data_IF_746442472025
#
_entry.id   IF_746442472025
#
_cell.length_a   1.000
_cell.length_b   1.000
_cell.length_c   1.000
_cell.angle_alpha   90.00
_cell.angle_beta   90.00
_cell.angle_gamma   90.00
#
_symmetry.space_group_name_H-M   'P 1'
#
loop_
_entity.id
_entity.type
_entity.pdbx_description
1 polymer ?
#
# COMPACT_ATOMS: atom_id res chain seq x y z
N UNK A 1 44.28 -51.22 0.41
CA UNK A 1 44.39 -50.16 0.24
C UNK A 1 43.25 -49.78 -0.69
N UNK A 2 42.15 -49.33 0.63
CA UNK A 2 41.23 -48.95 -0.03
C UNK A 2 40.86 -47.25 0.30
N UNK A 3 40.90 -46.34 -0.69
CA UNK A 3 40.46 -45.02 -0.71
C UNK A 3 39.02 -44.89 -0.03
N UNK A 4 38.78 -43.88 0.97
CA UNK A 4 37.50 -43.44 1.11
C UNK A 4 37.64 -42.26 0.60
N UNK A 5 36.50 -41.85 -0.48
CA UNK A 5 36.44 -40.67 -0.96
C UNK A 5 35.58 -39.97 0.47
N UNK A 6 35.40 -39.07 1.07
CA UNK A 6 34.92 -38.33 1.98
C UNK A 6 34.18 -36.77 0.75
N UNK A 7 33.07 -37.66 0.41
CA UNK A 7 32.48 -35.96 -0.52
C UNK A 7 31.88 -34.78 0.78
N UNK A 8 32.66 -34.14 0.53
CA UNK A 8 32.23 -32.66 1.46
C UNK A 8 31.53 -31.61 0.60
N UNK A 9 29.76 -32.38 1.29
CA UNK A 9 28.81 -31.39 0.21
C UNK A 9 28.35 -30.23 1.09
N UNK A 10 29.19 -28.61 0.23
CA UNK A 10 28.97 -27.79 0.83
C UNK A 10 27.65 -27.08 0.41
N UNK A 11 26.67 -27.48 1.93
CA UNK A 11 24.96 -26.62 1.66
C UNK A 11 25.42 -25.27 1.65
N UNK A 12 25.11 -24.25 0.88
CA UNK A 12 25.33 -23.02 0.84
C UNK A 12 23.44 -22.52 1.08
N UNK A 13 23.94 -22.58 2.60
CA UNK A 13 22.54 -21.94 3.33
C UNK A 13 22.61 -20.34 2.57
N UNK A 14 22.01 -20.22 1.55
CA UNK A 14 21.87 -18.57 0.92
C UNK A 14 20.70 -18.13 1.87
N UNK A 15 21.26 -17.18 2.33
CA UNK A 15 20.63 -16.16 3.21
C UNK A 15 19.39 -15.22 2.15
N UNK A 16 18.27 -15.80 2.67
CA UNK A 16 16.98 -15.40 1.45
C UNK A 16 16.91 -14.00 2.38
N UNK A 17 17.58 -13.79 3.68
CA UNK A 17 16.88 -12.50 4.35
C UNK A 17 17.51 -11.42 3.73
N UNK A 18 18.88 -11.53 3.04
CA UNK A 18 19.83 -10.37 2.53
C UNK A 18 19.09 -9.61 1.31
N UNK A 19 18.63 -10.41 0.41
CA UNK A 19 17.76 -9.60 -0.84
C UNK A 19 16.37 -9.11 -0.15
N UNK A 20 16.46 -9.25 0.62
CA UNK A 20 14.56 -8.44 1.41
C UNK A 20 14.98 -7.37 2.12
N UNK A 21 16.53 -7.11 2.43
CA UNK A 21 16.76 -5.97 3.56
C UNK A 21 17.21 -4.90 2.46
N UNK A 22 16.78 -3.30 2.58
CA UNK A 22 16.96 -2.17 2.09
C UNK A 22 17.80 -1.14 2.89
N UNK A 23 18.47 -0.50 1.97
CA UNK A 23 19.32 0.11 2.79
C UNK A 23 18.65 1.54 1.82
N UNK A 24 18.25 2.47 2.86
CA UNK A 24 17.75 4.03 2.17
C UNK A 24 19.32 4.69 3.14
N UNK A 25 18.84 5.78 1.77
CA UNK A 25 19.44 7.04 1.99
C UNK A 25 19.62 7.79 3.46
N UNK A 26 19.88 8.09 4.24
CA UNK A 26 19.68 8.67 5.10
C UNK A 26 19.02 10.08 5.15
N UNK A 27 19.26 10.94 4.32
CA UNK A 27 18.38 12.31 3.58
C UNK A 27 16.95 11.93 3.26
N UNK A 28 16.58 10.97 3.10
CA UNK A 28 15.79 10.14 2.12
C UNK A 28 14.83 9.53 3.13
N UNK A 29 15.70 8.73 4.44
CA UNK A 29 14.77 7.64 5.25
C UNK A 29 15.56 7.79 6.23
N UNK A 30 15.22 7.74 7.48
CA UNK A 30 15.67 7.80 9.37
C UNK A 30 14.73 6.86 10.25
N UNK A 31 15.18 6.35 11.17
CA UNK A 31 14.56 6.15 12.27
C UNK A 31 13.66 4.23 11.97
N UNK A 32 13.08 3.83 10.64
CA UNK A 32 12.77 2.60 10.78
C UNK A 32 14.10 1.86 9.46
N UNK A 33 14.22 0.33 9.57
CA UNK A 33 14.60 0.02 8.93
C UNK A 33 13.52 -0.79 7.87
N UNK A 34 14.21 -0.88 6.53
CA UNK A 34 12.60 -1.72 5.73
C UNK A 34 13.30 -2.51 4.55
N UNK A 35 12.08 -3.20 4.42
CA UNK A 35 12.01 -4.79 3.91
C UNK A 35 11.48 -4.40 2.65
N UNK A 36 11.98 -4.98 1.27
CA UNK A 36 10.86 -5.26 0.21
C UNK A 36 9.87 -6.01 0.83
N UNK A 37 8.35 -6.00 -0.01
CA UNK A 37 7.23 -6.79 0.72
C UNK A 37 7.30 -8.02 -0.54
N UNK A 38 7.67 -7.77 -1.38
CA UNK A 38 7.83 -8.86 -2.83
C UNK A 38 9.76 -9.32 -2.72
N UNK A 39 9.72 -10.47 -3.15
CA UNK A 39 10.77 -11.22 -3.33
C UNK A 39 11.21 -12.15 -4.38
N UNK A 40 12.74 -12.75 -4.38
CA UNK A 40 13.00 -13.55 -5.95
C UNK A 40 12.27 -13.21 -7.25
N UNK A 41 11.50 -13.96 -7.63
CA UNK A 41 10.86 -13.87 -8.60
C UNK A 41 9.47 -12.74 -9.11
N UNK A 42 9.11 -12.33 -7.95
CA UNK A 42 8.04 -11.17 -7.78
C UNK A 42 8.19 -10.04 -7.59
N UNK A 43 9.60 -9.40 -7.19
CA UNK A 43 10.75 -8.63 -7.36
C UNK A 43 10.90 -8.13 -8.58
N UNK A 44 10.35 -6.36 -8.67
CA UNK A 44 10.77 -5.97 -9.98
C UNK A 44 11.55 -4.61 -10.03
N UNK A 45 12.57 -4.60 -10.95
CA UNK A 45 13.34 -3.81 -10.09
C UNK A 45 13.23 -2.00 -10.68
N UNK A 46 12.14 -1.83 -11.51
CA UNK A 46 11.39 -0.71 -11.30
C UNK A 46 10.19 -0.66 -10.37
N UNK A 47 10.03 -1.65 -9.73
CA UNK A 47 8.81 -1.71 -8.28
C UNK A 47 9.19 -0.65 -7.50
N UNK A 48 10.51 -0.76 -7.16
CA UNK A 48 11.06 0.14 -6.05
C UNK A 48 12.18 0.75 -6.82
N UNK A 49 12.73 1.90 -6.64
CA UNK A 49 13.98 2.81 -7.20
C UNK A 49 14.67 3.73 -6.20
N UNK A 50 15.63 3.62 -5.85
CA UNK A 50 15.79 5.32 -5.55
C UNK A 50 16.42 5.98 -6.57
N UNK A 51 15.98 7.41 -7.07
CA UNK A 51 16.13 8.25 -7.93
C UNK A 51 17.10 9.30 -7.66
N UNK A 52 17.13 10.04 -8.49
CA UNK A 52 18.08 11.08 -8.16
C UNK A 52 17.43 12.25 -8.81
N UNK A 53 17.34 13.49 -8.42
CA UNK A 53 17.03 14.68 -9.01
C UNK A 53 17.97 15.11 -10.30
N UNK A 54 19.37 15.09 -10.13
CA UNK A 54 20.36 15.34 -11.63
C UNK A 54 19.90 14.57 -12.80
N UNK A 55 18.51 13.68 -12.32
CA UNK A 55 18.45 12.36 -13.76
C UNK A 55 16.45 13.08 -14.07
N UNK A 56 15.91 14.02 -13.49
CA UNK A 56 15.31 14.74 -13.43
C UNK A 56 13.56 14.26 -13.07
N UNK A 57 13.87 13.40 -11.93
CA UNK A 57 12.75 13.04 -11.32
C UNK A 57 12.85 14.28 -10.06
N UNK A 58 11.41 13.98 -9.64
CA UNK A 58 11.08 14.73 -8.05
C UNK A 58 11.71 14.52 -7.02
N UNK A 59 12.43 15.77 -6.47
CA UNK A 59 13.18 14.95 -4.83
C UNK A 59 12.54 16.23 -4.33
N UNK A 60 11.92 16.14 -2.88
CA UNK A 60 11.45 17.08 -1.80
C UNK A 60 12.66 17.85 -1.43
N UNK A 61 13.62 17.07 -1.00
CA UNK A 61 14.95 17.51 -0.19
C UNK A 61 16.51 16.57 -0.32
N UNK A 62 17.43 17.33 -0.30
CA UNK A 62 18.21 16.84 -0.55
C UNK A 62 18.49 16.42 -2.38
N UNK A 63 19.53 15.21 -2.96
CA UNK A 63 19.11 15.04 -3.49
C UNK A 63 18.90 13.16 -4.50
N UNK A 64 17.74 12.97 -3.24
CA UNK A 64 17.63 11.32 -3.78
C UNK A 64 16.29 11.51 -3.67
N UNK A 65 15.32 10.25 -3.99
CA UNK A 65 13.85 10.40 -3.77
C UNK A 65 13.44 8.55 -3.81
N UNK A 66 12.40 8.10 -3.29
CA UNK A 66 12.19 7.17 -3.80
C UNK A 66 10.85 6.68 -4.67
N UNK A 67 11.32 6.19 -5.79
CA UNK A 67 9.94 6.27 -6.52
C UNK A 67 9.74 4.48 -6.23
N UNK A 68 8.20 4.31 -6.37
CA UNK A 68 7.25 2.99 -6.60
C UNK A 68 6.87 3.14 -8.18
N UNK A 69 6.62 1.99 -8.25
CA UNK A 69 5.81 1.56 -9.87
C UNK A 69 5.17 -0.01 -9.65
N UNK A 70 3.73 0.10 -10.06
CA UNK A 70 2.91 -1.19 -9.30
C UNK A 70 2.86 -0.76 -11.28
N UNK A 71 2.30 -2.07 -11.95
CA UNK A 71 2.12 -2.30 -13.27
C UNK A 71 1.20 -3.30 -13.21
N UNK A 72 0.48 -3.58 -14.11
CA UNK A 72 -1.08 -4.41 -14.57
C UNK A 72 0.03 -5.60 -14.52
N UNK A 73 -0.26 -6.80 -13.20
CA UNK A 73 -0.06 -8.07 -13.19
C UNK A 73 0.88 -8.07 -12.13
N UNK A 74 1.47 -7.29 -11.08
CA UNK A 74 2.14 -7.12 -10.13
C UNK A 74 2.01 -8.03 -8.52
N UNK A 75 1.99 -9.08 -8.94
CA UNK A 75 1.44 -9.69 -7.71
C UNK A 75 2.56 -10.44 -7.40
N UNK A 76 2.69 -11.01 -6.28
CA UNK A 76 3.19 -12.13 -6.05
C UNK A 76 2.65 -12.77 -4.57
N UNK A 77 3.47 -13.80 -4.16
CA UNK A 77 3.47 -14.52 -2.62
C UNK A 77 4.36 -14.83 -1.88
N UNK A 78 4.21 -15.35 -1.04
CA UNK A 78 5.10 -15.60 -0.17
C UNK A 78 5.72 -17.35 -0.74
N UNK A 79 6.74 -18.14 -0.60
CA UNK A 79 7.08 -19.08 -1.10
C UNK A 79 6.47 -20.20 -0.10
N UNK A 80 6.13 -20.31 1.21
CA UNK A 80 5.61 -20.53 2.43
C UNK A 80 4.01 -20.92 1.42
N UNK A 81 3.90 -20.27 0.60
CA UNK A 81 1.98 -20.02 0.60
C UNK A 81 1.05 -19.22 1.57
N UNK A 82 1.55 -18.68 2.60
CA UNK A 82 0.63 -18.08 3.90
C UNK A 82 -0.04 -16.74 3.51
N UNK A 83 0.47 -16.26 2.53
CA UNK A 83 -0.25 -15.16 1.68
C UNK A 83 0.48 -15.11 0.42
N UNK A 84 -1.35 -14.47 -0.74
CA UNK A 84 -0.97 -14.33 -2.29
C UNK A 84 -1.63 -12.99 -2.71
N UNK A 85 -0.70 -12.06 -2.90
CA UNK A 85 -1.91 -10.93 -3.87
C UNK A 85 -2.49 -11.32 -5.10
N UNK A 86 -1.94 -11.96 -5.86
CA UNK A 86 -2.31 -13.05 -7.21
C UNK A 86 -3.91 -13.63 -6.77
N UNK A 87 -3.83 -14.38 -5.82
CA UNK A 87 -5.23 -14.87 -5.09
C UNK A 87 -6.01 -13.64 -4.48
N UNK A 88 -5.31 -13.02 -3.74
CA UNK A 88 -6.18 -12.15 -3.24
C UNK A 88 -6.52 -10.51 -3.88
N UNK A 89 -6.27 -10.72 -4.98
CA UNK A 89 -6.90 -9.60 -6.11
C UNK A 89 -6.44 -8.27 -5.94
N UNK A 90 -4.87 -8.41 -5.89
CA UNK A 90 -4.11 -7.47 -5.20
C UNK A 90 -2.60 -7.31 -6.27
N UNK A 91 -2.21 -6.24 -6.36
CA UNK A 91 -1.03 -5.55 -6.98
C UNK A 91 0.09 -5.04 -6.13
N UNK A 92 1.24 -5.12 -5.95
CA UNK A 92 1.82 -3.77 -4.87
C UNK A 92 3.73 -4.15 -4.87
N UNK A 93 3.87 -2.91 -5.01
CA UNK A 93 5.18 -2.75 -4.48
C UNK A 93 5.75 -1.67 -3.34
N UNK A 94 5.81 -2.53 -2.22
CA UNK A 94 6.01 -1.51 -0.94
C UNK A 94 6.92 -2.25 -0.06
N UNK A 95 7.58 -1.29 0.54
CA UNK A 95 8.63 -1.09 1.89
C UNK A 95 7.75 -1.82 3.36
N UNK A 96 8.57 -2.30 3.67
CA UNK A 96 7.61 -3.20 5.37
C UNK A 96 8.62 -2.50 6.27
N UNK A 97 8.48 -1.69 7.12
CA UNK A 97 8.75 -1.60 8.49
C UNK A 97 8.85 -2.55 9.53
N UNK A 98 8.59 -4.01 9.13
CA UNK A 98 8.39 -5.12 10.01
C UNK A 98 9.26 -5.62 11.25
N UNK A 99 10.93 -5.57 11.07
CA UNK A 99 11.64 -5.43 11.27
C UNK A 99 12.30 -4.31 12.83
N UNK A 100 11.33 -3.22 12.40
CA UNK A 100 11.55 -1.56 13.34
C UNK A 100 10.20 -1.70 14.24
N UNK A 101 9.40 -2.56 14.33
CA UNK A 101 8.09 -2.62 14.68
C UNK A 101 8.20 -1.91 16.22
N UNK A 102 6.94 -1.38 16.56
CA UNK A 102 6.48 -0.28 17.76
C UNK A 102 5.72 -1.60 18.71
N UNK A 103 6.14 -2.12 20.08
CA UNK A 103 5.12 -2.51 20.67
C UNK A 103 3.95 -1.46 21.63
N UNK A 104 5.15 -0.55 21.89
CA UNK A 104 3.60 0.39 22.70
C UNK A 104 4.69 2.19 22.35
N UNK A 105 3.58 3.08 23.18
CA UNK A 105 4.27 4.38 23.40
C UNK A 105 3.89 5.05 22.03
N UNK A 106 4.35 6.43 22.44
CA UNK A 106 4.21 7.60 21.62
C UNK A 106 5.56 7.59 20.59
N UNK A 107 4.74 8.11 18.91
CA UNK A 107 5.96 8.12 17.59
C UNK A 107 5.10 9.31 17.35
N UNK A 108 6.67 9.71 16.47
CA UNK A 108 6.24 10.58 15.09
C UNK A 108 6.81 10.38 14.00
N UNK A 109 5.88 10.32 12.91
CA UNK A 109 6.35 10.23 11.50
C UNK A 109 6.34 10.90 10.72
N UNK A 110 6.77 11.15 9.75
CA UNK A 110 6.72 11.78 8.64
C UNK A 110 7.13 11.06 6.91
N UNK A 111 6.60 11.52 6.00
CA UNK A 111 7.10 11.31 4.86
C UNK A 111 6.39 12.25 3.75
N UNK A 112 6.82 12.76 2.22
CA UNK A 112 6.64 13.46 1.89
C UNK A 112 6.07 12.56 0.30
N UNK A 113 5.31 12.61 -0.36
CA UNK A 113 4.27 12.05 -1.39
C UNK A 113 4.05 12.90 -2.51
N UNK A 114 5.03 12.60 -3.62
CA UNK A 114 4.44 13.30 -4.92
C UNK A 114 3.62 12.43 -5.84
N UNK A 115 2.58 12.88 -6.47
CA UNK A 115 1.96 12.20 -7.62
C UNK A 115 2.22 12.79 -8.60
N UNK A 116 3.33 12.49 -9.88
CA UNK A 116 3.13 12.83 -11.35
C UNK A 116 2.16 13.29 -12.19
N UNK A 117 1.75 14.19 -12.94
CA UNK A 117 0.95 14.86 -13.49
C UNK A 117 0.25 13.68 -14.62
N UNK A 118 0.41 12.78 -14.93
CA UNK A 118 0.16 11.84 -15.49
C UNK A 118 -0.56 10.90 -14.71
N UNK A 119 -0.99 11.13 -13.04
CA UNK A 119 -1.44 10.30 -12.02
C UNK A 119 -2.98 10.20 -12.25
N UNK A 120 -3.63 8.98 -12.49
CA UNK A 120 -5.06 9.06 -12.73
C UNK A 120 -5.61 8.38 -11.47
N UNK A 121 -6.43 8.83 -11.16
CA UNK A 121 -7.63 8.07 -9.85
C UNK A 121 -8.08 6.48 -10.38
N UNK A 122 -7.47 6.10 -10.20
CA UNK A 122 -8.17 4.72 -10.16
C UNK A 122 -9.41 3.95 -10.09
N UNK A 123 -10.47 4.55 -9.66
CA UNK A 123 -11.37 4.23 -8.55
C UNK A 123 -12.62 3.27 -10.12
N UNK A 124 -12.90 2.24 -9.71
CA UNK A 124 -13.15 1.47 -7.76
C UNK A 124 -12.08 0.92 -7.32
N UNK A 125 -10.69 0.66 -8.47
CA UNK A 125 -9.13 0.38 -7.88
C UNK A 125 -9.04 1.07 -6.95
N UNK A 126 -8.37 0.61 -5.49
CA UNK A 126 -8.01 1.08 -4.31
C UNK A 126 -6.63 1.54 -4.42
N UNK A 127 -5.64 2.39 -4.81
CA UNK A 127 -4.42 2.63 -4.31
C UNK A 127 -3.90 3.01 -2.79
N UNK A 128 -3.27 2.44 -1.60
CA UNK A 128 -3.26 2.32 -0.64
C UNK A 128 -1.33 3.22 -0.78
N UNK A 129 -1.34 4.11 0.08
CA UNK A 129 0.39 4.80 -0.27
C UNK A 129 1.02 4.39 0.55
N UNK A 130 0.25 4.24 1.87
CA UNK A 130 1.19 4.29 3.14
C UNK A 130 0.48 3.24 4.19
N UNK A 131 1.00 2.63 5.34
CA UNK A 131 -0.11 1.93 5.76
C UNK A 131 0.35 1.75 7.49
N UNK A 132 -0.01 1.29 8.50
CA UNK A 132 0.69 0.89 9.71
C UNK A 132 -0.45 -0.12 9.63
N UNK A 133 0.66 -1.30 9.74
CA UNK A 133 -0.04 -2.89 9.43
C UNK A 133 0.36 -2.84 11.01
N UNK A 134 -0.28 -4.65 11.53
CA UNK A 134 -0.15 -4.96 12.96
C UNK A 134 0.62 -6.24 12.28
N UNK A 135 1.60 -6.93 13.39
CA UNK A 135 1.97 -8.76 13.46
C UNK A 135 0.82 -9.27 13.31
N UNK A 136 0.44 -10.38 12.31
CA UNK A 136 -0.49 -11.87 12.63
C UNK A 136 -2.18 -10.59 12.67
N UNK A 137 -2.43 -9.31 12.19
CA UNK A 137 -3.40 -8.64 12.06
C UNK A 137 -3.37 -8.15 10.93
N UNK A 138 -4.77 -7.37 11.02
CA UNK A 138 -4.83 -6.41 9.60
C UNK A 138 -4.05 -4.72 9.72
N UNK A 139 -4.20 -4.12 8.62
CA UNK A 139 -3.61 -2.75 9.40
C UNK A 139 -4.55 -1.86 10.15
N UNK A 140 -4.32 -0.66 10.85
CA UNK A 140 -5.00 -0.55 11.57
C UNK A 140 -5.31 0.94 11.49
N UNK A 141 -4.71 1.83 10.41
CA UNK A 141 -4.63 2.74 9.59
C UNK A 141 -3.78 2.95 8.28
N UNK A 142 -4.74 3.21 7.09
CA UNK A 142 -4.73 3.07 5.79
C UNK A 142 -4.39 4.45 4.92
N UNK A 143 -3.57 5.00 4.38
CA UNK A 143 -3.72 5.90 3.90
C UNK A 143 -3.78 5.46 1.98
N UNK A 144 -4.76 6.16 1.81
CA UNK A 144 -5.49 5.21 0.23
C UNK A 144 -6.02 5.96 -0.86
N UNK A 145 -5.99 6.17 -2.05
CA UNK A 145 -6.39 6.84 -2.43
C UNK A 145 -8.43 6.27 -2.86
N UNK A 146 -9.29 7.07 -2.90
CA UNK A 146 -10.21 6.60 -3.17
C UNK A 146 -10.73 7.72 -3.75
N UNK A 147 -12.18 7.31 -4.78
CA UNK A 147 -13.22 7.92 -5.49
C UNK A 147 -12.74 9.72 -5.67
N UNK A 148 -12.75 10.31 -4.24
CA UNK A 148 -12.70 11.82 -4.26
C UNK A 148 -11.07 12.33 -3.96
N UNK A 149 -10.33 11.33 -3.76
CA UNK A 149 -8.89 11.62 -3.81
C UNK A 149 -8.10 10.99 -2.22
N UNK A 150 -7.19 11.48 -1.59
CA UNK A 150 -5.93 10.90 -0.89
C UNK A 150 -6.35 10.88 0.61
N UNK A 151 -7.23 9.28 1.48
CA UNK A 151 -7.70 9.65 2.71
C UNK A 151 -6.48 8.79 3.47
N UNK A 152 -7.22 9.07 5.11
CA UNK A 152 -7.05 8.40 6.20
C UNK A 152 -8.11 7.43 6.22
N UNK A 153 -7.56 5.74 6.72
CA UNK A 153 -8.84 4.87 7.09
C UNK A 153 -8.38 4.46 8.02
N UNK A 154 -9.25 5.06 9.65
CA UNK A 154 -9.00 3.50 10.38
C UNK A 154 -10.14 2.29 10.36
N UNK A 155 -9.07 1.21 10.47
CA UNK A 155 -9.59 -0.08 9.87
C UNK A 155 -10.14 -1.30 11.06
N UNK A 156 -9.50 -0.93 12.14
CA UNK A 156 -10.02 -1.50 13.79
C UNK A 156 -11.52 -0.70 14.20
N UNK A 157 -12.12 -1.88 14.98
CA UNK A 157 -13.12 -1.40 15.23
C UNK A 157 -14.49 -2.02 14.89
N UNK A 158 -15.66 -1.80 15.28
CA UNK A 158 -16.85 -2.45 14.76
C UNK A 158 -17.35 -1.21 14.05
N UNK A 159 -17.30 -0.32 14.07
CA UNK A 159 -17.93 1.23 13.46
C UNK A 159 -17.36 1.19 11.52
N UNK A 160 -18.33 1.76 11.20
CA UNK A 160 -18.33 2.24 9.50
C UNK A 160 -16.84 2.93 9.46
N UNK A 161 -16.13 2.28 8.59
CA UNK A 161 -14.94 3.31 8.11
C UNK A 161 -14.89 4.83 8.90
N UNK A 162 -13.83 4.77 9.68
CA UNK A 162 -13.63 6.03 9.94
C UNK A 162 -12.66 7.16 8.73
N UNK A 163 -13.15 7.18 7.72
CA UNK A 163 -12.42 8.14 6.72
C UNK A 163 -12.61 9.45 6.79
N UNK A 164 -11.27 10.15 6.87
CA UNK A 164 -11.13 11.43 6.51
C UNK A 164 -10.09 11.60 5.33
N UNK A 165 -10.85 12.76 4.12
CA UNK A 165 -10.05 12.84 3.03
C UNK A 165 -9.01 13.63 3.79
N UNK A 166 -7.67 13.66 3.24
CA UNK A 166 -6.38 14.57 3.50
C UNK A 166 -6.18 15.26 2.03
N UNK A 167 -6.19 14.76 0.89
CA UNK A 167 -5.99 15.69 -0.45
C UNK A 167 -7.01 15.66 -1.24
N UNK A 168 -7.39 16.49 -2.13
CA UNK A 168 -8.60 16.20 -3.25
C UNK A 168 -8.00 15.66 -4.32
N UNK A 169 -8.71 15.12 -5.16
CA UNK A 169 -8.10 14.31 -6.56
C UNK A 169 -7.71 15.99 -7.06
N UNK A 170 -8.26 16.80 -7.22
CA UNK A 170 -7.51 18.11 -8.01
C UNK A 170 -6.41 18.58 -7.56
N UNK A 171 -5.97 18.10 -6.32
CA UNK A 171 -4.98 18.94 -5.65
C UNK A 171 -3.47 17.88 -5.40
N UNK A 172 -4.10 16.56 -6.31
CA UNK A 172 -3.33 15.77 -5.74
C UNK A 172 -1.71 15.97 -6.40
N UNK A 173 -1.81 16.04 -7.71
CA UNK A 173 -0.77 15.92 -8.74
C UNK A 173 0.06 16.89 -9.12
N UNK A 174 1.42 16.48 -9.49
CA UNK A 174 2.03 17.55 -10.14
C UNK A 174 3.06 18.09 -8.67
N UNK A 175 3.25 17.81 -7.47
CA UNK A 175 3.88 18.85 -6.13
C UNK A 175 3.72 17.44 -5.23
N UNK A 176 4.17 18.17 -4.02
CA UNK A 176 4.72 17.68 -3.31
C UNK A 176 3.80 17.76 -1.97
N UNK A 177 3.21 16.71 -1.15
CA UNK A 177 2.45 16.96 -0.08
C UNK A 177 3.32 16.11 0.93
N UNK A 178 3.87 17.21 1.99
CA UNK A 178 4.17 16.70 3.24
C UNK A 178 3.15 16.14 4.51
N UNK A 179 3.40 14.98 4.71
CA UNK A 179 2.45 13.85 5.60
C UNK A 179 3.27 13.93 6.89
N UNK A 180 2.33 14.68 8.62
CA UNK A 180 3.34 14.71 9.60
C UNK A 180 2.20 13.62 10.44
N UNK A 181 2.51 12.67 11.15
CA UNK A 181 1.79 11.89 12.12
C UNK A 181 2.22 11.87 13.32
N UNK A 182 1.23 12.15 14.64
CA UNK A 182 1.70 11.83 15.84
C UNK A 182 0.68 10.55 16.20
N UNK A 183 1.27 9.37 17.05
CA UNK A 183 0.52 8.40 17.10
C UNK A 183 1.27 7.99 18.52
N UNK A 184 0.24 7.43 19.77
CA UNK A 184 0.09 6.62 20.44
C UNK A 184 -0.36 5.62 20.22
N UNK A 185 0.60 4.39 20.01
CA UNK A 185 -0.40 3.35 20.12
C UNK A 185 -0.29 2.66 21.23
N UNK A 186 -1.37 2.33 21.54
CA UNK A 186 -2.43 1.73 22.88
C UNK A 186 -3.46 0.67 22.35
N UNK A 187 -3.53 -0.18 23.35
CA UNK A 187 -5.06 -1.04 23.23
C UNK A 187 -6.48 -0.26 23.99
N UNK A 188 -6.07 0.54 24.24
CA UNK A 188 -7.04 1.31 25.69
C UNK A 188 -7.44 2.89 24.96
N UNK A 189 -8.22 3.38 25.62
CA UNK A 189 -8.79 4.58 25.00
C UNK A 189 -7.92 6.02 25.19
N UNK A 190 -6.44 5.73 25.79
CA UNK A 190 -5.53 6.22 25.93
C UNK A 190 -4.87 6.62 24.68
N UNK A 191 -5.13 6.07 22.99
CA UNK A 191 -4.42 5.40 22.22
C UNK A 191 -4.93 7.57 21.36
N UNK A 192 -4.13 7.72 20.38
CA UNK A 192 -4.34 8.75 19.85
C UNK A 192 -3.50 8.60 18.39
N UNK A 193 -4.20 8.41 17.43
CA UNK A 193 -3.93 9.22 15.53
C UNK A 193 -4.06 10.35 15.58
N UNK A 194 -2.66 11.37 14.89
CA UNK A 194 -3.28 12.87 14.31
C UNK A 194 -2.58 12.76 13.16
N UNK A 195 -2.62 12.97 12.03
CA UNK A 195 -2.46 13.44 10.82
C UNK A 195 -2.80 15.23 10.48
N UNK A 196 -1.30 15.33 9.88
CA UNK A 196 -0.98 17.03 9.27
C UNK A 196 -0.59 16.70 7.78
N UNK A 197 -1.58 17.56 6.78
CA UNK A 197 -0.78 17.60 5.19
C UNK A 197 -0.29 18.98 5.14
N UNK A 198 0.42 19.32 4.87
CA UNK A 198 1.38 20.75 4.88
C UNK A 198 0.93 21.62 6.00
N UNK A 199 1.46 21.30 6.82
CA UNK A 199 1.07 21.35 8.26
C UNK A 199 -0.25 22.02 9.09
N UNK A 200 -1.44 21.84 8.19
CA UNK A 200 -2.80 21.50 8.41
C UNK A 200 -3.10 20.34 9.05
N UNK A 201 -3.34 20.11 10.14
CA UNK A 201 -4.51 19.31 10.75
C UNK A 201 -5.42 18.92 10.01
N UNK A 202 -5.96 17.63 9.81
CA UNK A 202 -6.73 16.82 9.13
C UNK A 202 -7.40 16.26 9.57
N UNK A 203 -6.67 15.28 10.57
CA UNK A 203 -7.29 14.06 11.32
C UNK A 203 -6.89 13.72 12.58
N UNK A 204 -8.07 13.73 13.29
CA UNK A 204 -7.41 13.79 14.98
C UNK A 204 -8.30 12.54 15.43
N UNK A 205 -7.75 11.51 16.00
CA UNK A 205 -8.79 10.49 16.51
C UNK A 205 -7.75 10.31 17.99
N UNK A 206 -9.02 9.75 18.94
CA UNK A 206 -8.70 9.27 20.48
C UNK A 206 -9.10 8.41 20.73
N UNK A 207 -8.35 7.37 21.10
CA UNK A 207 -9.12 6.02 21.52
C UNK A 207 -8.22 4.75 21.02
N UNK A 208 -8.23 3.66 20.98
CA UNK A 208 -7.46 2.27 20.56
C UNK A 208 -7.00 2.25 19.34
N UNK A 209 -5.92 2.68 19.22
CA UNK A 209 -4.72 2.82 17.97
C UNK A 209 -3.80 1.22 17.65
N UNK A 210 -4.18 0.17 18.62
CA UNK A 210 -4.08 -1.50 17.99
C UNK A 210 -4.79 -2.52 18.35
N UNK A 211 -4.86 -3.12 17.48
CA UNK A 211 -5.36 -4.72 18.65
C UNK A 211 -4.55 -5.46 18.88
N UNK A 212 -3.07 -5.63 17.97
CA UNK A 212 -2.00 -6.79 18.09
C UNK A 212 -0.91 -6.11 18.96
N UNK A 213 0.09 -6.70 19.19
CA UNK A 213 1.17 -6.35 20.02
C UNK A 213 2.24 -5.21 19.30
N UNK A 214 2.62 -5.46 18.17
CA UNK A 214 3.10 -4.64 17.14
C UNK A 214 2.65 -4.05 15.96
N UNK A 215 3.13 -2.86 16.12
CA UNK A 215 2.64 -1.86 14.65
C UNK A 215 3.97 -1.45 13.97
N UNK A 216 3.58 -1.49 12.65
CA UNK A 216 4.84 -1.07 11.74
C UNK A 216 4.14 -0.42 10.81
N UNK A 217 5.10 0.50 10.37
CA UNK A 217 4.81 1.40 9.07
C UNK A 217 5.38 0.05 7.56
N UNK A 218 4.40 0.75 6.41
CA UNK A 218 4.67 0.72 4.76
C UNK A 218 4.38 1.48 4.06
N UNK A 219 5.14 1.69 3.23
CA UNK A 219 5.23 2.46 1.94
C UNK A 219 5.19 1.82 1.40
N UNK A 220 4.42 2.94 -0.27
CA UNK A 220 5.06 2.30 -1.66
C UNK A 220 3.63 2.12 -2.18
N UNK A 221 3.11 1.90 -3.29
CA UNK A 221 1.60 1.06 -3.71
C UNK A 221 1.32 0.01 -3.28
N UNK A 222 -0.34 -0.61 -2.76
CA UNK A 222 -0.44 -1.71 -2.89
C UNK A 222 -2.08 -0.70 -2.85
N UNK A 223 -1.92 -1.90 -4.34
CA UNK A 223 -3.53 -1.49 -5.40
C UNK A 223 -4.43 -3.18 -4.49
N UNK A 224 -5.75 -2.90 -4.47
CA UNK A 224 -7.03 -3.80 -4.17
C UNK A 224 -8.24 -3.83 -5.03
N UNK A 225 -8.83 -4.54 -5.27
CA UNK A 225 -10.05 -4.37 -6.13
C UNK A 225 -9.71 -4.77 -7.49
N UNK A 226 -8.77 -5.13 -8.21
CA UNK A 226 -8.12 -5.59 -9.34
C UNK A 226 -9.76 -5.91 -10.26
N UNK A 227 -10.33 -7.18 -9.84
CA UNK A 227 -11.04 -7.39 -10.20
C UNK A 227 -12.59 -6.43 -10.51
N UNK A 228 -12.44 -5.61 -9.75
CA UNK A 228 -13.65 -4.70 -9.31
C UNK A 228 -13.09 -3.51 -10.26
N UNK A 229 -11.67 -3.23 -10.80
CA UNK A 229 -11.31 -2.27 -11.78
C UNK A 229 -11.91 -2.88 -13.07
N UNK A 230 -11.95 -4.08 -13.13
CA UNK A 230 -11.97 -4.83 -14.83
C UNK A 230 -13.68 -4.74 -14.71
N UNK A 231 -14.11 -5.79 -13.68
CA UNK A 231 -15.83 -5.34 -13.75
C UNK A 231 -15.96 -3.61 -13.98
N UNK A 232 -15.97 -2.72 -13.40
CA UNK A 232 -16.15 -1.19 -13.71
C UNK A 232 -16.09 -1.18 -14.72
N UNK A 233 -15.09 -1.45 -15.74
CA UNK A 233 -14.48 -0.95 -17.34
C UNK A 233 -15.29 -1.92 -18.22
N UNK A 234 -15.91 -2.76 -17.75
CA UNK A 234 -16.64 -3.69 -18.68
C UNK A 234 -17.97 -4.13 -18.47
N UNK A 235 -18.35 -2.82 -17.55
CA UNK A 235 -19.80 -2.95 -17.41
C UNK A 235 -21.13 -3.27 -18.61
N UNK A 236 -20.88 -3.06 -20.27
CA UNK A 236 -21.62 -3.34 -20.96
C UNK A 236 -21.69 -4.61 -21.39
N UNK A 237 -20.28 -5.37 -20.92
CA UNK A 237 -19.86 -6.62 -21.24
C UNK A 237 -20.77 -7.19 -19.83
N UNK A 238 -20.72 -7.07 -19.06
CA UNK A 238 -21.17 -7.98 -17.83
C UNK A 238 -22.79 -7.80 -17.97
N UNK A 239 -23.80 -6.49 -18.38
CA UNK A 239 -24.88 -6.84 -18.83
C UNK A 239 -25.14 -8.06 -20.00
N UNK A 240 -24.24 -8.10 -20.98
CA UNK A 240 -24.73 -8.97 -22.15
C UNK A 240 -24.14 -10.34 -21.76
N UNK A 241 -22.93 -10.36 -20.73
CA UNK A 241 -23.03 -11.43 -20.14
C UNK A 241 -24.64 -12.08 -18.78
N UNK A 242 -24.92 -11.50 -18.25
CA UNK A 242 -25.90 -11.95 -17.64
C UNK A 242 -27.16 -12.01 -18.45
N UNK A 243 -27.43 -11.39 -19.94
CA UNK A 243 -28.18 -11.40 -20.13
C UNK A 243 -28.37 -13.10 -21.02
N UNK A 244 -27.49 -13.54 -21.28
CA UNK A 244 -27.15 -14.91 -21.56
C UNK A 244 -26.70 -16.12 -20.45
N UNK A 245 -26.24 -15.39 -19.18
CA UNK A 245 -25.84 -16.89 -18.35
C UNK A 245 -26.92 -16.42 -16.65
N UNK A 246 -27.42 -15.24 -17.27
CA UNK A 246 -28.64 -15.46 -15.76
C UNK A 246 -27.89 -14.40 -15.19
N UNK A 247 -28.19 -13.58 -14.02
CA UNK A 247 -27.82 -13.10 -12.54
C UNK A 247 -29.04 -13.55 -11.74
N UNK A 248 -27.88 -13.17 -10.30
CA UNK A 248 -28.44 -13.24 -8.94
C UNK A 248 -28.81 -11.53 -8.54
N UNK A 249 -29.61 -11.97 -7.11
CA UNK A 249 -30.21 -10.73 -6.77
C UNK A 249 -28.82 -9.51 -6.34
N UNK A 250 -27.66 -10.68 -5.80
CA UNK A 250 -26.73 -10.15 -5.19
C UNK A 250 -25.37 -9.23 -6.33
N UNK A 251 -25.96 -10.12 -7.57
CA UNK A 251 -24.68 -9.27 -8.66
C UNK A 251 -25.55 -8.35 -9.25
N UNK A 252 -27.14 -8.87 -9.12
CA UNK A 252 -27.84 -7.27 -9.82
C UNK A 252 -27.25 -5.44 -8.49
N UNK A 253 -27.64 -5.79 -7.25
CA UNK A 253 -27.04 -4.94 -6.15
C UNK A 253 -25.68 -4.30 -6.49
N UNK A 254 -24.90 -6.12 -7.08
CA UNK A 254 -23.16 -5.18 -6.49
C UNK A 254 -23.20 -4.14 -7.82
N UNK A 255 -23.71 -4.56 -8.96
CA UNK A 255 -23.49 -3.91 -10.24
C UNK A 255 -24.06 -2.51 -10.25
N UNK A 256 -24.77 -2.22 -9.41
CA UNK A 256 -25.74 -0.60 -9.30
C UNK A 256 -24.90 -0.06 -8.24
N UNK A 257 -24.10 -0.90 -7.25
CA UNK A 257 -23.31 -0.10 -6.32
C UNK A 257 -21.72 0.18 -6.69
N UNK A 258 -21.38 0.00 -7.70
CA UNK A 258 -20.35 0.28 -8.62
C UNK A 258 -20.22 1.33 -8.37
N UNK A 259 -21.78 2.27 -8.72
CA UNK A 259 -21.70 3.53 -9.16
C UNK A 259 -21.56 4.66 -7.48
N UNK A 260 -21.45 3.87 -6.35
CA UNK A 260 -21.85 4.54 -5.35
C UNK A 260 -21.27 4.04 -3.77
N UNK A 261 -21.71 2.65 -3.75
CA UNK A 261 -21.30 2.10 -2.64
C UNK A 261 -20.47 0.86 -2.64
N UNK A 262 -19.94 0.51 -1.10
CA UNK A 262 -18.73 -0.90 -1.21
C UNK A 262 -19.32 -2.07 -1.63
N UNK A 263 -18.54 -2.66 -2.82
CA UNK A 263 -19.20 -4.11 -3.41
C UNK A 263 -18.92 -4.92 -2.32
N UNK A 264 -19.18 -5.80 -2.00
CA UNK A 264 -18.79 -7.07 -1.32
C UNK A 264 -17.32 -7.59 -2.41
N UNK A 265 -16.33 -7.78 -1.61
CA UNK A 265 -14.94 -8.17 -2.35
C UNK A 265 -15.39 -9.80 -3.44
N UNK A 266 -15.55 -10.92 -2.72
CA UNK A 266 -16.40 -11.81 -3.16
C UNK A 266 -17.38 -11.84 -4.65
N UNK A 267 -18.21 -11.04 -4.23
CA UNK A 267 -19.15 -10.60 -5.52
C UNK A 267 -18.62 -9.75 -6.74
N UNK A 268 -17.31 -9.35 -6.18
CA UNK A 268 -16.87 -8.80 -7.66
C UNK A 268 -15.92 -9.90 -8.21
N UNK A 269 -14.93 -10.69 -7.63
CA UNK A 269 -14.46 -11.85 -7.91
C UNK A 269 -15.57 -12.91 -8.50
N UNK A 270 -16.88 -13.26 -8.26
CA UNK A 270 -17.78 -13.91 -8.54
C UNK A 270 -17.95 -13.48 -10.15
N UNK A 271 -18.90 -12.11 -10.53
CA UNK A 271 -18.83 -11.28 -11.76
C UNK A 271 -17.82 -11.51 -12.55
N UNK A 272 -16.49 -11.54 -12.42
CA UNK A 272 -15.26 -11.38 -12.98
C UNK A 272 -15.10 -12.78 -13.61
N UNK A 273 -15.02 -13.62 -12.48
CA UNK A 273 -15.01 -15.25 -13.21
C UNK A 273 -16.19 -15.68 -13.57
N UNK A 274 -17.25 -15.36 -13.31
CA UNK A 274 -18.38 -15.33 -14.69
C UNK A 274 -18.17 -14.77 -16.08
N UNK A 275 -18.06 -13.65 -16.49
CA UNK A 275 -18.35 -12.69 -17.33
C UNK A 275 -17.24 -12.57 -17.66
N UNK A 276 -15.69 -13.14 -17.85
CA UNK A 276 -14.71 -12.81 -18.13
C UNK A 276 -14.20 -12.50 -19.89
N UNK A 277 -14.74 -13.82 -20.36
CA UNK A 277 -14.97 -14.75 -21.67
C UNK A 277 -15.49 -12.88 -22.34
N UNK A 278 -16.44 -12.59 -21.95
CA UNK A 278 -17.12 -11.34 -22.33
C UNK A 278 -16.39 -10.04 -22.31
N UNK A 279 -15.76 -9.85 -21.65
CA UNK A 279 -14.60 -8.64 -21.42
C UNK A 279 -13.93 -7.81 -22.70
N UNK A 280 -13.94 -6.97 -22.59
CA UNK A 280 -13.12 -6.15 -23.70
C UNK A 280 -11.27 -6.27 -22.78
N UNK A 281 -10.29 -6.84 -23.59
CA UNK A 281 -8.99 -6.27 -22.70
C UNK A 281 -8.70 -4.87 -22.74
N UNK A 282 -9.12 -5.00 -20.93
CA UNK A 282 -8.41 -3.69 -20.34
C UNK A 282 -6.85 -3.78 -19.40
N UNK A 283 -6.16 -2.84 -19.25
CA UNK A 283 -5.06 -2.84 -19.26
C UNK A 283 -4.79 -2.06 -18.00
N UNK A 284 -4.58 -2.22 -16.59
CA UNK A 284 -4.92 -1.78 -15.24
C UNK A 284 -3.24 -0.34 -15.49
N UNK A 285 -4.23 1.10 -15.88
CA UNK A 285 -2.61 1.99 -16.00
C UNK A 285 -1.83 1.70 -14.88
N UNK A 286 -0.41 1.89 -15.37
CA UNK A 286 0.67 2.15 -14.48
C UNK A 286 0.60 3.14 -13.18
N UNK A 287 1.02 2.88 -11.89
CA UNK A 287 0.74 3.69 -10.76
C UNK A 287 2.03 3.76 -10.42
N UNK A 288 2.71 5.17 -10.11
CA UNK A 288 3.75 5.66 -9.80
C UNK A 288 3.38 6.47 -8.67
N UNK A 289 4.34 6.74 -7.57
CA UNK A 289 4.41 7.66 -6.59
C UNK A 289 5.86 7.60 -6.21
N UNK A 290 6.43 9.04 -6.13
CA UNK A 290 7.24 9.27 -4.75
C UNK A 290 7.15 9.69 -3.77
N UNK A 291 8.31 9.24 -3.10
CA UNK A 291 8.19 9.09 -1.43
C UNK A 291 9.42 9.85 -1.45
N UNK A 292 9.75 10.76 0.08
CA UNK A 292 11.20 11.64 0.79
C UNK A 292 10.49 11.38 1.90
N UNK A 293 11.88 11.92 2.83
CA UNK A 293 11.49 12.66 4.18
C UNK A 293 10.91 11.68 4.65
N UNK A 294 11.05 10.28 4.59
CA UNK A 294 10.43 9.15 5.41
C UNK A 294 11.02 8.79 6.94
N UNK A 295 10.73 9.34 8.05
CA UNK A 295 11.28 9.47 9.16
C UNK A 295 10.27 9.16 10.16
N UNK A 296 10.80 8.33 11.38
CA UNK A 296 10.20 7.79 12.57
C UNK A 296 11.64 8.33 13.55
N UNK A 297 10.70 8.95 14.63
CA UNK A 297 11.46 9.15 15.96
C UNK A 297 9.99 9.63 16.66
N UNK A 298 10.48 9.47 18.55
CA UNK A 298 10.28 9.92 19.73
C UNK A 298 9.74 11.39 19.71
N UNK A 299 10.50 12.03 18.90
CA UNK A 299 10.45 13.70 19.41
C UNK A 299 10.35 14.19 17.58
N UNK A 300 9.33 15.11 18.01
CA UNK A 300 9.07 15.97 16.41
C UNK A 300 9.89 16.72 16.00
N UNK A 301 10.49 16.88 16.02
CA UNK A 301 11.94 17.76 15.78
C UNK A 301 12.79 16.38 15.07
N UNK A 302 12.41 15.57 14.72
CA UNK A 302 13.85 14.60 14.51
C UNK A 302 12.70 13.63 13.13
N UNK A 303 11.82 14.47 13.34
CA UNK A 303 11.19 14.10 11.80
C UNK A 303 10.89 14.95 10.49
N UNK A 304 11.47 15.82 11.30
CA UNK A 304 11.34 17.31 9.69
C UNK A 304 10.46 17.98 10.55
N UNK A 305 10.73 19.23 10.38
CA UNK A 305 9.80 20.74 9.66
C UNK A 305 10.38 20.75 8.11
N UNK A 306 9.60 20.23 7.76
CA UNK A 306 9.59 20.93 6.24
C UNK A 306 9.66 22.58 5.93
N UNK A 307 10.64 22.94 5.76
CA UNK A 307 11.17 24.12 5.54
C UNK A 307 11.44 24.34 4.33
#
# INVERSE_FOLDING_TARGET
MKILLIIISFFFIGNSNAEATVKLPKDVSSGSKFEKSLTGKYYKKYGYQIVNKADGHPVRSGEQSIRFEVRDGDCGQDEDGGWSDCKGDRERHELSGASSAMSKGEYWFSWSLYFPEEHQNLWPLSNNYGQFHQRKSQPVFMFIELRGGYSVIRTIGDVDYDERRLIRNDDMKGKWHDILINAKWSKKDDGFFKVWVNDKLKYDYKGPTKTAKYVYQKIGVYSTGITRYMNYENIDNIEKCFEEKGRTTDENTALYTLYGKKIKHDISVQIYNKCKSFYKSVKIPTRVVYFDEVRKNKKKEKVGVFE
#
